data_IF_008544306907
#
_entry.id   IF_008544306907
#
_cell.length_a   1.000
_cell.length_b   1.000
_cell.length_c   1.000
_cell.angle_alpha   90.00
_cell.angle_beta   90.00
_cell.angle_gamma   90.00
#
_symmetry.space_group_name_H-M   'P 1'
#
loop_
_entity.id
_entity.type
_entity.pdbx_description
1 polymer ?
#
# COMPACT_ATOMS: atom_id res chain seq x y z
N UNK A 1 21.20 18.59 6.38
CA UNK A 1 20.15 18.74 6.15
C UNK A 1 19.48 18.18 7.72
N UNK A 2 18.62 19.05 7.99
CA UNK A 2 18.26 18.99 9.69
C UNK A 2 17.89 17.87 9.73
N UNK A 3 17.67 16.91 10.73
CA UNK A 3 16.63 15.79 11.20
C UNK A 3 15.36 16.14 10.94
N UNK A 4 14.79 17.07 11.15
CA UNK A 4 13.42 17.73 11.12
C UNK A 4 13.02 17.58 9.91
N UNK A 5 13.65 18.07 8.55
CA UNK A 5 13.40 17.91 7.36
C UNK A 5 13.62 16.65 6.47
N UNK A 6 14.36 15.97 7.06
CA UNK A 6 14.27 14.23 6.35
C UNK A 6 13.20 13.59 7.26
N UNK A 7 12.91 13.69 8.53
CA UNK A 7 11.28 13.73 8.85
C UNK A 7 10.12 13.98 7.78
N UNK A 8 10.02 15.15 8.06
CA UNK A 8 8.96 15.50 6.97
C UNK A 8 9.04 15.03 5.41
N UNK A 9 10.21 15.26 4.71
CA UNK A 9 9.98 14.36 3.22
C UNK A 9 9.76 13.42 3.33
N UNK A 10 10.17 12.11 4.89
CA UNK A 10 9.93 10.88 4.62
C UNK A 10 7.94 10.76 4.68
N UNK A 11 7.49 11.51 5.40
CA UNK A 11 6.22 11.81 6.05
C UNK A 11 5.55 11.40 4.99
N UNK A 12 5.71 12.58 3.83
CA UNK A 12 5.38 13.08 2.55
C UNK A 12 5.27 11.72 1.45
N UNK A 13 6.59 11.31 1.28
CA UNK A 13 6.96 10.25 0.16
C UNK A 13 6.30 9.15 0.72
N UNK A 14 5.89 9.00 2.31
CA UNK A 14 4.80 7.72 2.63
C UNK A 14 3.41 7.32 2.15
N UNK A 15 3.12 9.09 2.26
CA UNK A 15 1.47 9.79 1.81
C UNK A 15 1.03 9.62 0.39
N UNK A 16 2.26 9.93 -0.24
CA UNK A 16 2.30 9.68 -1.91
C UNK A 16 2.28 8.39 -2.40
N UNK A 17 2.58 7.67 -1.37
CA UNK A 17 3.06 5.85 -1.93
C UNK A 17 1.82 5.44 -1.47
N UNK A 18 1.22 5.38 -0.43
CA UNK A 18 -0.05 5.03 -0.13
C UNK A 18 -0.98 5.27 -1.02
N UNK A 19 -1.66 5.88 -1.76
CA UNK A 19 -2.46 6.55 -1.94
C UNK A 19 -2.69 5.81 -3.28
N UNK A 20 -1.55 5.63 -4.21
CA UNK A 20 -1.72 4.91 -5.64
C UNK A 20 -1.51 3.32 -5.34
N UNK A 21 -1.17 2.90 -3.95
CA UNK A 21 -1.63 1.43 -3.37
C UNK A 21 -2.32 1.51 -3.50
N UNK A 22 -3.25 2.13 -2.30
CA UNK A 22 -4.86 1.83 -2.06
C UNK A 22 -5.54 1.36 -3.40
N UNK A 23 -5.36 2.77 -4.82
CA UNK A 23 -6.15 2.53 -6.21
C UNK A 23 -6.05 1.24 -6.21
N UNK A 24 -4.62 0.64 -6.71
CA UNK A 24 -4.32 -0.69 -7.37
C UNK A 24 -5.29 -1.66 -6.21
N UNK A 25 -4.98 -2.08 -4.92
CA UNK A 25 -5.98 -2.50 -4.52
C UNK A 25 -6.82 -2.69 -4.40
N UNK A 26 -7.59 -1.39 -4.30
CA UNK A 26 -9.24 -1.97 -4.57
C UNK A 26 -9.82 -1.96 -6.31
N UNK A 27 -8.97 -1.45 -7.36
CA UNK A 27 -9.35 -1.84 -8.31
C UNK A 27 -9.17 -3.77 -8.64
N UNK A 28 -7.70 -4.27 -7.81
CA UNK A 28 -7.88 -5.63 -7.72
C UNK A 28 -8.49 -6.34 -7.09
N UNK A 29 -9.32 -5.71 -5.95
CA UNK A 29 -10.85 -6.05 -5.70
C UNK A 29 -11.94 -6.23 -6.37
N UNK A 30 -12.06 -5.60 -6.78
CA UNK A 30 -12.95 -5.46 -7.95
C UNK A 30 -13.04 -6.30 -8.63
N UNK A 31 -12.06 -6.20 -9.89
CA UNK A 31 -11.48 -7.47 -10.68
C UNK A 31 -11.92 -8.84 -10.02
N UNK A 32 -11.42 -9.10 -8.44
CA UNK A 32 -11.92 -10.13 -7.95
C UNK A 32 -13.01 -10.19 -7.54
N UNK A 33 -13.61 -9.30 -7.64
CA UNK A 33 -15.65 -9.72 -7.25
C UNK A 33 -16.30 -9.91 -8.56
N UNK A 34 -15.80 -9.27 -9.91
CA UNK A 34 -16.22 -9.72 -10.94
C UNK A 34 -15.66 -10.68 -11.74
N UNK A 35 -15.07 -11.96 -11.22
CA UNK A 35 -14.88 -13.11 -11.82
C UNK A 35 -15.65 -14.01 -11.08
N UNK A 36 -16.29 -14.95 -11.78
CA UNK A 36 -16.85 -16.67 -11.53
C UNK A 36 -15.78 -17.54 -12.14
N UNK A 37 -15.76 -18.40 -11.23
CA UNK A 37 -14.23 -19.64 -11.62
C UNK A 37 -13.40 -20.02 -11.08
N UNK A 38 -12.77 -21.11 -11.19
CA UNK A 38 -11.12 -21.73 -11.02
C UNK A 38 -10.48 -21.12 -11.78
N UNK A 39 -10.14 -19.63 -12.23
CA UNK A 39 -9.26 -19.43 -13.64
C UNK A 39 -7.63 -19.22 -12.71
N UNK A 40 -6.78 -19.62 -13.07
CA UNK A 40 -5.14 -19.07 -13.17
C UNK A 40 -4.75 -18.02 -12.60
N UNK A 41 -5.65 -16.98 -13.33
CA UNK A 41 -5.68 -15.39 -13.51
C UNK A 41 -6.26 -15.06 -12.39
N UNK A 42 -7.48 -15.66 -11.44
CA UNK A 42 -8.12 -15.37 -10.38
C UNK A 42 -6.94 -15.14 -9.10
N UNK A 43 -5.83 -16.99 -9.32
CA UNK A 43 -4.87 -16.71 -8.45
C UNK A 43 -3.55 -15.66 -8.46
N UNK A 44 -3.46 -15.62 -9.79
CA UNK A 44 -2.87 -14.58 -9.67
C UNK A 44 -2.57 -12.62 -8.96
N UNK A 45 -4.56 -12.82 -9.59
CA UNK A 45 -4.90 -11.31 -8.55
C UNK A 45 -4.95 -11.56 -7.48
N UNK A 46 -5.27 -12.44 -6.64
CA UNK A 46 -5.54 -12.36 -5.41
C UNK A 46 -3.70 -12.28 -4.49
N UNK A 47 -3.32 -13.27 -5.46
CA UNK A 47 -1.68 -13.47 -4.63
C UNK A 47 -0.93 -11.36 -5.09
N UNK A 48 -1.64 -10.30 -5.82
CA UNK A 48 -1.36 -9.30 -6.23
C UNK A 48 -1.81 -8.71 -5.03
N UNK A 49 -3.30 -8.72 -4.76
CA UNK A 49 -3.95 -8.19 -3.84
C UNK A 49 -3.05 -8.04 -2.35
N UNK A 50 -2.69 -9.50 -1.81
CA UNK A 50 -1.96 -10.12 -0.72
C UNK A 50 -0.81 -9.20 -0.85
N UNK A 51 -0.09 -8.96 -1.71
CA UNK A 51 0.82 -8.24 -1.63
C UNK A 51 0.48 -6.66 -1.50
N UNK A 52 0.48 -6.05 -2.43
CA UNK A 52 -0.29 -4.84 -2.15
C UNK A 52 -0.92 -4.98 -0.57
N UNK A 53 -1.68 -5.42 -0.23
CA UNK A 53 -2.36 -5.17 1.57
C UNK A 53 -0.92 -5.44 2.35
N UNK A 54 0.60 -6.19 2.25
CA UNK A 54 1.52 -5.71 2.87
C UNK A 54 2.24 -4.79 2.80
N UNK A 55 2.21 -4.57 1.39
CA UNK A 55 3.25 -3.06 1.53
C UNK A 55 2.33 -1.68 1.93
N UNK A 56 1.12 -1.82 2.10
CA UNK A 56 -0.04 -0.91 2.40
C UNK A 56 0.43 -0.81 4.47
N UNK A 57 0.33 -2.33 5.01
CA UNK A 57 1.01 -2.54 6.63
C UNK A 57 2.03 -1.64 6.69
N UNK A 58 3.12 -2.13 5.64
CA UNK A 58 4.51 -1.68 6.29
C UNK A 58 4.97 0.10 5.98
N UNK A 59 3.65 0.80 5.10
CA UNK A 59 3.51 2.00 4.74
C UNK A 59 2.64 2.63 6.06
N UNK A 60 2.32 1.76 6.70
CA UNK A 60 1.54 2.52 8.14
C UNK A 60 1.95 2.36 9.55
N UNK A 61 3.11 1.16 8.97
CA UNK A 61 4.06 1.45 10.41
C UNK A 61 5.35 2.42 10.11
N UNK A 62 5.84 2.18 8.87
CA UNK A 62 6.44 3.77 8.59
C UNK A 62 6.00 5.05 9.26
N UNK A 63 4.69 5.49 8.93
CA UNK A 63 4.06 6.50 9.36
C UNK A 63 3.71 6.42 10.87
N UNK A 64 3.63 5.45 11.83
CA UNK A 64 3.53 5.80 13.01
C UNK A 64 4.92 5.94 13.47
N UNK A 65 6.03 5.31 13.12
CA UNK A 65 7.70 5.57 13.78
C UNK A 65 7.71 6.59 13.34
N UNK A 66 7.14 7.31 11.99
CA UNK A 66 7.57 8.90 11.60
C UNK A 66 7.03 10.11 12.26
N UNK A 67 5.57 9.97 12.76
CA UNK A 67 4.73 10.17 14.06
C UNK A 67 5.41 10.65 15.13
N UNK A 68 6.06 9.67 15.68
CA UNK A 68 6.63 9.44 17.29
C UNK A 68 7.71 9.82 17.32
N UNK A 69 8.55 10.13 16.30
CA UNK A 69 9.76 10.71 16.28
C UNK A 69 9.80 12.27 16.17
N UNK A 70 8.81 12.73 16.64
CA UNK A 70 8.42 14.29 16.29
C UNK A 70 7.18 14.56 17.58
#
# INVERSE_FOLDING_TARGET
>A
MEPLEALSDIRRSLHELAQPLAAVTGMVDLLLLEQEGDSPLLQDIQLINERLEKVLEIVAHIREIARAAT
#
